data_IF_941366946223
#
_entry.id   IF_941366946223
#
_cell.length_a   1.000
_cell.length_b   1.000
_cell.length_c   1.000
_cell.angle_alpha   90.00
_cell.angle_beta   90.00
_cell.angle_gamma   90.00
#
_symmetry.space_group_name_H-M   'P 1'
#
loop_
_entity.id
_entity.type
_entity.pdbx_description
1 polymer ?
#
# COMPACT_ATOMS: atom_id res chain seq x y z
N UNK A 1 8.97 -15.21 12.05
CA UNK A 1 7.48 -15.54 11.85
C UNK A 1 7.36 -17.04 11.29
N UNK A 2 5.96 -17.16 11.70
CA UNK A 2 6.08 -18.73 12.38
C UNK A 2 4.88 -18.88 10.60
N UNK A 3 4.74 -19.98 10.39
CA UNK A 3 4.66 -20.66 8.81
C UNK A 3 3.12 -20.19 8.82
N UNK A 4 2.18 -19.74 9.70
CA UNK A 4 0.72 -19.70 10.15
C UNK A 4 0.98 -17.62 10.05
N UNK A 5 1.43 -17.68 10.57
CA UNK A 5 1.09 -16.17 10.28
C UNK A 5 1.99 -15.35 8.79
N UNK A 6 2.86 -16.54 8.20
CA UNK A 6 3.58 -15.95 7.23
C UNK A 6 2.45 -16.23 5.75
N UNK A 7 1.82 -17.58 5.98
CA UNK A 7 0.51 -17.56 4.93
C UNK A 7 -0.62 -16.23 5.69
N UNK A 8 -0.62 -15.98 6.38
CA UNK A 8 -1.45 -14.95 6.81
C UNK A 8 -1.28 -13.67 6.18
N UNK A 9 0.31 -13.32 6.45
CA UNK A 9 0.86 -12.33 5.86
C UNK A 9 0.15 -12.12 4.79
N UNK A 10 1.27 -13.34 3.41
CA UNK A 10 0.58 -13.40 2.27
C UNK A 10 -0.85 -13.28 1.80
N UNK A 11 -0.96 -13.58 2.14
CA UNK A 11 -2.92 -13.53 1.63
C UNK A 11 -3.48 -11.86 1.90
N UNK A 12 -2.59 -11.12 3.44
CA UNK A 12 -3.32 -9.93 3.43
C UNK A 12 -2.68 -9.12 2.44
N UNK A 13 -1.69 -9.00 2.35
CA UNK A 13 -1.23 -8.49 1.04
C UNK A 13 -1.14 -8.99 -0.08
N UNK A 14 -1.95 -10.07 -0.43
CA UNK A 14 -2.31 -10.59 -1.93
C UNK A 14 -3.18 -9.96 -2.12
N UNK A 15 -4.50 -9.88 -1.49
CA UNK A 15 -6.02 -9.13 -1.13
C UNK A 15 -5.64 -7.75 -1.90
N UNK A 16 -4.65 -6.87 -0.39
CA UNK A 16 -4.79 -5.58 -0.73
C UNK A 16 -3.83 -5.13 -2.26
N UNK A 17 -2.92 -5.73 -2.91
CA UNK A 17 -2.57 -5.85 -4.30
C UNK A 17 -3.66 -5.79 -5.14
N UNK A 18 -4.48 -6.89 -5.28
CA UNK A 18 -6.05 -6.79 -5.82
C UNK A 18 -6.57 -5.92 -5.17
N UNK A 19 -7.36 -5.71 -4.34
CA UNK A 19 -7.94 -4.17 -3.98
C UNK A 19 -7.56 -3.04 -4.90
N UNK A 20 -6.26 -2.55 -4.63
CA UNK A 20 -5.35 -1.68 -5.98
C UNK A 20 -5.56 -1.95 -7.08
N UNK A 21 -4.99 -2.90 -7.46
CA UNK A 21 -5.11 -2.85 -9.21
C UNK A 21 -6.71 -3.23 -9.45
N UNK A 22 -7.68 -3.53 -8.69
CA UNK A 22 -9.13 -3.39 -9.23
C UNK A 22 -9.95 -2.11 -9.06
N UNK A 23 -9.59 -1.26 -7.49
CA UNK A 23 -9.74 0.43 -8.17
C UNK A 23 -9.33 0.97 -9.24
N UNK A 24 -7.98 0.70 -9.44
CA UNK A 24 -7.45 1.50 -10.68
C UNK A 24 -7.18 0.75 -12.00
N UNK A 25 -8.37 -0.32 -12.31
CA UNK A 25 -9.02 -0.61 -13.29
C UNK A 25 -10.18 0.22 -13.67
N UNK A 26 -10.80 0.22 -12.64
CA UNK A 26 -12.47 1.09 -12.50
C UNK A 26 -12.21 2.39 -12.95
N UNK A 27 -10.98 3.16 -12.62
CA UNK A 27 -11.45 4.56 -12.49
C UNK A 27 -9.82 5.17 -13.04
N UNK A 28 -8.49 4.37 -13.39
CA UNK A 28 -7.79 4.60 -14.08
C UNK A 28 -6.68 5.54 -13.01
N UNK A 29 -6.99 5.69 -11.55
CA UNK A 29 -6.53 6.82 -10.49
C UNK A 29 -5.39 5.53 -10.03
N UNK A 30 -3.84 6.03 -9.90
CA UNK A 30 -2.92 5.13 -8.86
C UNK A 30 -3.68 5.04 -7.40
N UNK A 31 -3.49 3.88 -6.73
CA UNK A 31 -3.36 3.72 -5.53
C UNK A 31 -2.40 3.00 -5.05
N UNK A 32 -2.33 3.12 -3.82
CA UNK A 32 -0.91 2.69 -2.50
C UNK A 32 -1.72 1.81 -1.72
N UNK A 33 -0.91 1.16 -1.25
CA UNK A 33 -1.06 0.04 -0.25
C UNK A 33 -0.43 0.29 1.05
N UNK A 34 -1.28 1.09 1.81
CA UNK A 34 -0.30 1.84 3.19
C UNK A 34 -0.02 0.84 4.22
N UNK A 35 0.52 1.13 5.38
CA UNK A 35 0.19 0.80 6.86
C UNK A 35 -0.91 1.68 7.20
N UNK A 36 -1.49 1.07 7.83
CA UNK A 36 -2.53 2.05 9.31
C UNK A 36 -2.08 1.40 10.50
N UNK A 37 -2.17 1.99 11.37
CA UNK A 37 -1.71 2.30 13.20
C UNK A 37 -2.23 1.20 13.63
N UNK A 38 -3.72 0.56 13.23
CA UNK A 38 -4.07 -0.57 13.74
C UNK A 38 -3.39 -2.25 13.25
N UNK A 39 -3.06 -2.26 12.60
CA UNK A 39 -1.81 -3.17 11.96
C UNK A 39 -2.43 -3.76 10.71
N UNK A 40 -3.22 -3.26 10.18
CA UNK A 40 -3.56 -3.31 8.98
C UNK A 40 -3.35 -2.32 7.84
N UNK A 41 -3.53 -2.98 6.77
CA UNK A 41 -3.84 -2.69 5.51
C UNK A 41 -4.63 -1.46 4.56
N UNK A 42 -4.39 0.01 4.26
CA UNK A 42 -5.45 0.24 3.99
C UNK A 42 -5.31 0.65 2.09
N UNK A 43 -6.17 1.02 1.36
CA UNK A 43 -5.73 1.17 -0.03
C UNK A 43 -6.23 3.17 -0.09
N UNK A 44 -5.38 3.20 -0.62
CA UNK A 44 -5.69 4.47 -1.08
C UNK A 44 -5.52 5.04 -2.24
N UNK A 45 -5.97 6.74 -2.93
CA UNK A 45 -5.38 7.26 -3.69
C UNK A 45 -5.24 8.72 -3.14
N UNK A 46 -4.73 9.92 -3.52
CA UNK A 46 -4.49 10.98 -3.59
C UNK A 46 -5.46 11.62 -2.76
N UNK A 47 -7.04 11.50 -3.23
CA UNK A 47 -8.31 12.14 -2.71
C UNK A 47 -8.43 11.48 -1.26
N UNK A 48 -8.31 10.29 -0.77
CA UNK A 48 -8.04 9.53 0.16
C UNK A 48 -7.53 9.73 1.12
N UNK A 49 -6.17 10.05 0.43
CA UNK A 49 -5.07 10.82 1.69
C UNK A 49 -5.18 11.99 2.48
N UNK A 50 -6.18 12.67 1.28
CA UNK A 50 -6.54 14.27 1.87
C UNK A 50 -7.26 13.91 3.20
N UNK A 51 -8.58 12.91 2.80
CA UNK A 51 -9.59 13.15 3.92
C UNK A 51 -8.58 11.61 5.56
N UNK A 52 -7.80 10.81 4.91
CA UNK A 52 -6.96 10.80 5.84
C UNK A 52 -6.26 11.64 6.90
N UNK A 53 -5.23 12.51 6.48
CA UNK A 53 -4.93 13.18 6.91
C UNK A 53 -5.87 14.03 8.13
N UNK A 54 -6.64 14.75 7.40
CA UNK A 54 -7.96 15.38 7.99
C UNK A 54 -8.44 14.43 9.19
N UNK A 55 -8.29 13.31 9.14
CA UNK A 55 -9.22 13.21 10.48
C UNK A 55 -7.97 12.13 11.13
N UNK A 56 -7.05 12.39 11.17
CA UNK A 56 -5.38 12.06 11.93
C UNK A 56 -5.10 10.86 11.76
N UNK A 57 -5.74 9.92 10.98
CA UNK A 57 -4.92 8.96 10.53
C UNK A 57 -3.68 8.53 9.87
N UNK A 58 -3.02 9.42 9.59
CA UNK A 58 -2.04 9.77 8.18
C UNK A 58 -1.62 11.30 9.05
N UNK A 59 -0.33 11.37 9.38
CA UNK A 59 0.29 12.70 9.51
C UNK A 59 0.14 13.96 8.96
N UNK A 60 -0.33 14.83 9.39
CA UNK A 60 -0.71 16.11 8.90
C UNK A 60 0.37 16.48 7.81
N UNK A 61 1.80 16.52 8.15
CA UNK A 61 3.39 16.60 7.08
C UNK A 61 3.43 15.83 6.51
N UNK A 62 2.54 14.61 6.36
CA UNK A 62 2.85 13.60 5.38
C UNK A 62 2.60 13.79 3.70
N UNK A 63 3.43 13.79 3.37
CA UNK A 63 3.47 14.51 1.49
C UNK A 63 3.05 12.96 0.50
N UNK A 64 2.51 13.49 -0.54
CA UNK A 64 2.32 12.20 -1.34
C UNK A 64 3.67 11.58 -1.83
N UNK A 65 5.18 12.09 -2.04
CA UNK A 65 6.01 11.97 -2.09
C UNK A 65 6.53 10.73 -1.10
N UNK A 66 6.01 10.55 0.51
CA UNK A 66 6.32 9.81 1.21
C UNK A 66 5.30 8.48 1.33
N UNK A 67 4.34 9.25 0.33
CA UNK A 67 3.75 7.90 0.53
C UNK A 67 3.97 7.18 -0.37
N UNK A 68 4.20 7.25 -1.44
CA UNK A 68 4.85 6.48 -2.26
C UNK A 68 6.32 5.79 -2.00
N UNK A 69 7.18 6.24 -1.16
CA UNK A 69 8.09 5.84 -0.50
C UNK A 69 7.74 4.97 0.17
N UNK A 70 7.06 4.47 1.23
CA UNK A 70 6.40 4.38 2.33
C UNK A 70 5.55 3.12 2.01
N UNK A 71 4.74 3.33 0.95
CA UNK A 71 3.55 2.05 0.88
C UNK A 71 4.27 0.68 0.18
N UNK A 72 3.52 -0.34 0.30
CA UNK A 72 4.01 -1.18 0.32
C UNK A 72 3.76 -2.19 -1.21
N UNK A 73 3.10 -1.43 -1.62
CA UNK A 73 2.48 -1.50 -3.33
C UNK A 73 2.05 -0.19 -3.65
N UNK A 74 2.53 0.07 -5.09
CA UNK A 74 1.34 1.40 -5.98
C UNK A 74 0.95 0.95 -7.16
N UNK A 75 -0.23 0.88 -7.54
CA UNK A 75 -0.59 1.04 -8.95
C UNK A 75 0.11 1.79 -9.85
N UNK A 76 0.26 1.74 -11.62
CA UNK A 76 0.57 3.24 -12.34
C UNK A 76 -0.40 3.77 -12.20
N UNK A 77 -0.15 5.06 -12.90
CA UNK A 77 -0.81 5.74 -13.25
C UNK A 77 -1.88 5.95 -14.45
N UNK A 78 -3.03 6.42 -14.60
CA UNK A 78 -3.78 6.52 -15.80
C UNK A 78 -3.11 5.95 -16.91
N UNK A 79 -1.90 6.98 -17.61
CA UNK A 79 -1.57 6.68 -18.64
C UNK A 79 -0.08 5.50 -18.82
N UNK A 80 -0.24 4.52 -17.85
CA UNK A 80 0.78 3.46 -17.37
C UNK A 80 1.98 4.17 -16.96
N UNK A 81 2.63 5.20 -17.02
CA UNK A 81 3.22 5.80 -16.32
C UNK A 81 3.94 5.33 -14.80
N UNK A 82 4.75 5.19 -13.92
CA UNK A 82 5.50 4.90 -12.77
C UNK A 82 4.76 3.59 -12.61
N UNK A 83 4.85 2.55 -13.19
CA UNK A 83 4.81 0.87 -13.01
C UNK A 83 5.91 0.92 -12.11
N UNK A 84 5.24 0.48 -11.13
CA UNK A 84 6.87 -0.08 -10.25
C UNK A 84 7.73 -1.25 -10.83
N UNK A 85 9.37 -1.20 -11.06
CA UNK A 85 9.52 -2.65 -11.26
C UNK A 85 9.78 -3.59 -10.32
N UNK A 86 10.16 -5.16 -11.34
CA UNK A 86 9.62 -6.53 -10.38
C UNK A 86 10.30 -6.18 -9.10
N UNK A 87 12.05 -5.54 -9.03
CA UNK A 87 12.64 -5.63 -8.23
C UNK A 87 12.11 -4.47 -6.77
N UNK A 88 11.65 -3.33 -7.37
CA UNK A 88 11.22 -1.98 -5.91
C UNK A 88 9.49 -3.42 -5.66
N UNK A 89 9.00 -3.47 -6.53
CA UNK A 89 7.78 -4.78 -5.64
C UNK A 89 8.62 -5.95 -4.73
N UNK A 90 9.61 -6.68 -5.12
CA UNK A 90 10.27 -7.31 -4.54
C UNK A 90 10.69 -6.78 -3.28
N UNK A 91 11.47 -5.70 -3.18
CA UNK A 91 11.77 -5.02 -2.17
C UNK A 91 10.50 -4.57 -1.23
N UNK A 92 9.57 -3.44 -1.71
CA UNK A 92 8.14 -3.50 -0.98
C UNK A 92 7.18 -5.06 -0.26
N UNK A 93 7.40 -5.51 -1.18
CA UNK A 93 6.97 -6.61 -0.38
C UNK A 93 7.60 -7.30 1.00
N UNK A 94 8.91 -7.67 0.92
CA UNK A 94 9.99 -8.04 1.80
C UNK A 94 9.43 -6.95 2.94
N UNK A 95 9.83 -5.64 3.04
CA UNK A 95 9.15 -4.41 3.94
C UNK A 95 7.86 -4.66 4.42
N UNK A 96 7.18 -5.41 3.90
CA UNK A 96 5.94 -5.76 4.55
C UNK A 96 5.87 -6.59 5.16
N UNK A 97 6.69 -8.07 4.92
CA UNK A 97 6.67 -9.42 5.98
C UNK A 97 7.77 -8.66 7.07
N UNK A 98 8.45 -7.91 7.16
CA UNK A 98 9.40 -7.54 8.30
C UNK A 98 8.41 -6.42 9.12
N UNK A 99 7.53 -5.59 8.89
CA UNK A 99 6.38 -4.46 9.37
C UNK A 99 5.67 -5.65 10.22
N UNK A 100 4.77 -6.59 9.37
CA UNK A 100 3.74 -7.63 9.56
C UNK A 100 4.67 -8.74 10.69
N UNK A 101 5.79 -8.76 10.85
CA UNK A 101 6.11 -9.80 11.56
C UNK A 101 6.13 -9.23 13.15
N UNK A 102 6.73 -8.18 13.34
CA UNK A 102 6.79 -7.03 14.42
C UNK A 102 5.19 -6.91 14.84
N UNK A 103 4.16 -7.38 14.43
CA UNK A 103 2.67 -7.13 14.62
C UNK A 103 2.19 -8.09 15.27
#
# INVERSE_FOLDING_TARGET
MNIFKRIKAEIVYSLAVRNADNAHSENGERYYVMPSEDGRLVVVDRRNFSILKRKNYIPKDASVADMQRECFYCTPYRNGKGEMPADIIALKHSAFLDWFAKR
#
